data_IF_189041626055
#
_entry.id   IF_189041626055
#
_cell.length_a   1.000
_cell.length_b   1.000
_cell.length_c   1.000
_cell.angle_alpha   90.00
_cell.angle_beta   90.00
_cell.angle_gamma   90.00
#
_symmetry.space_group_name_H-M   'P 1'
#
loop_
_entity.id
_entity.type
_entity.pdbx_description
1 polymer ?
#
# COMPACT_ATOMS: atom_id res chain seq x y z
N UNK A 1 -47.73 -19.22 1.03
CA UNK A 1 -47.07 -18.10 -0.32
C UNK A 1 -47.50 -18.61 -1.59
N UNK A 2 -48.08 -17.48 -2.26
CA UNK A 2 -49.06 -17.22 -3.20
C UNK A 2 -47.70 -17.49 -4.68
N UNK A 3 -47.63 -18.60 -4.86
CA UNK A 3 -47.10 -19.07 -6.44
C UNK A 3 -47.80 -17.93 -7.60
N UNK A 4 -46.62 -16.69 -8.03
CA UNK A 4 -47.36 -15.93 -8.89
C UNK A 4 -46.87 -17.04 -10.33
N UNK A 5 -47.89 -17.53 -11.37
CA UNK A 5 -47.58 -17.82 -12.48
C UNK A 5 -47.28 -17.39 -13.43
N UNK A 6 -46.15 -17.09 -13.78
CA UNK A 6 -45.05 -16.12 -14.43
C UNK A 6 -46.14 -16.91 -16.09
N UNK A 7 -46.20 -18.24 -16.02
CA UNK A 7 -46.90 -18.59 -17.55
C UNK A 7 -48.18 -17.79 -17.66
N UNK A 8 -48.68 -18.23 -16.53
CA UNK A 8 -49.94 -17.20 -17.06
C UNK A 8 -49.99 -14.85 -17.47
N UNK A 9 -48.92 -14.91 -16.27
CA UNK A 9 -48.55 -13.19 -16.86
C UNK A 9 -48.15 -13.32 -17.63
N UNK A 10 -47.32 -14.25 -18.80
CA UNK A 10 -46.87 -14.10 -20.17
C UNK A 10 -47.87 -14.68 -21.23
N UNK A 11 -48.54 -14.98 -20.60
CA UNK A 11 -49.88 -15.49 -22.09
C UNK A 11 -50.46 -14.33 -21.66
N UNK A 12 -51.12 -13.51 -20.78
CA UNK A 12 -51.92 -12.66 -21.29
C UNK A 12 -51.54 -11.34 -21.33
N UNK A 13 -50.26 -11.19 -21.25
CA UNK A 13 -49.42 -10.13 -22.60
C UNK A 13 -49.34 -10.58 -23.94
N UNK A 14 -49.23 -11.68 -24.18
CA UNK A 14 -48.98 -11.98 -25.07
C UNK A 14 -50.44 -12.38 -26.16
N UNK A 15 -51.47 -12.80 -25.32
CA UNK A 15 -53.04 -12.92 -25.42
C UNK A 15 -53.04 -11.25 -26.14
N UNK A 16 -52.99 -10.44 -24.99
CA UNK A 16 -53.16 -8.74 -25.53
C UNK A 16 -52.55 -8.01 -26.56
N UNK A 17 -50.91 -8.79 -26.75
CA UNK A 17 -50.33 -8.26 -28.16
C UNK A 17 -51.24 -8.69 -29.11
N UNK A 18 -51.97 -10.23 -29.08
CA UNK A 18 -52.39 -10.79 -30.02
C UNK A 18 -53.46 -10.54 -30.90
N UNK A 19 -54.84 -10.11 -29.34
CA UNK A 19 -55.39 -9.44 -29.53
C UNK A 19 -55.53 -8.00 -30.66
N UNK A 20 -54.39 -7.15 -29.85
CA UNK A 20 -54.20 -5.95 -30.61
C UNK A 20 -53.27 -6.14 -32.07
N UNK A 21 -52.35 -7.02 -32.43
CA UNK A 21 -52.13 -7.25 -34.17
C UNK A 21 -53.59 -7.64 -34.83
N UNK A 22 -54.51 -8.54 -34.19
CA UNK A 22 -55.64 -9.12 -35.08
C UNK A 22 -56.88 -7.32 -35.25
N UNK A 23 -56.52 -6.67 -34.41
CA UNK A 23 -57.65 -5.23 -34.83
C UNK A 23 -56.61 -4.43 -35.72
N UNK A 24 -56.55 -4.69 -36.69
CA UNK A 24 -55.95 -4.05 -38.31
C UNK A 24 -56.44 -2.87 -38.13
N UNK A 25 -57.71 -2.57 -37.94
CA UNK A 25 -58.63 -1.86 -39.23
C UNK A 25 -59.06 -0.82 -38.66
N UNK A 26 -58.35 -0.11 -37.37
CA UNK A 26 -58.17 0.77 -36.30
C UNK A 26 -57.03 2.31 -36.67
N UNK A 27 -57.11 3.10 -36.91
CA UNK A 27 -55.69 3.95 -36.81
C UNK A 27 -55.34 3.81 -35.01
N UNK A 28 -54.18 3.28 -34.72
CA UNK A 28 -53.06 3.28 -33.66
C UNK A 28 -53.79 4.60 -32.76
N UNK A 29 -54.38 4.22 -31.44
CA UNK A 29 -54.55 5.53 -31.03
C UNK A 29 -53.24 5.53 -29.69
N UNK A 30 -52.11 5.72 -30.10
CA UNK A 30 -50.65 5.88 -29.38
C UNK A 30 -51.16 6.21 -28.25
N UNK A 31 -52.03 6.98 -27.76
CA UNK A 31 -51.84 7.35 -26.09
C UNK A 31 -52.51 6.60 -25.37
N UNK A 32 -53.52 6.21 -25.85
CA UNK A 32 -54.36 4.79 -25.25
C UNK A 32 -53.89 3.77 -24.90
N UNK A 33 -52.95 3.63 -26.24
CA UNK A 33 -52.19 2.41 -26.40
C UNK A 33 -50.47 2.51 -25.29
N UNK A 34 -49.98 3.48 -24.91
CA UNK A 34 -49.21 3.69 -23.99
C UNK A 34 -49.87 3.64 -22.35
N UNK A 35 -50.93 4.07 -22.33
CA UNK A 35 -51.90 4.02 -21.58
C UNK A 35 -52.59 2.64 -20.32
N UNK A 36 -52.49 1.55 -21.52
CA UNK A 36 -52.86 0.26 -21.23
C UNK A 36 -51.51 -0.38 -21.27
N UNK A 37 -50.89 -0.55 -21.88
CA UNK A 37 -49.30 -1.47 -21.41
C UNK A 37 -48.17 -0.75 -20.69
N UNK A 38 -47.85 0.64 -20.64
CA UNK A 38 -46.95 0.79 -19.63
C UNK A 38 -46.89 0.34 -18.54
N UNK A 39 -48.64 0.35 -17.70
CA UNK A 39 -48.34 -0.24 -16.52
C UNK A 39 -48.25 -1.65 -16.07
N UNK A 40 -48.40 -2.72 -17.23
CA UNK A 40 -47.86 -4.05 -17.42
C UNK A 40 -46.37 -4.37 -17.69
N UNK A 41 -46.18 -3.25 -18.33
CA UNK A 41 -44.86 -3.13 -18.53
C UNK A 41 -43.53 -3.18 -16.94
N UNK A 42 -43.93 -1.91 -16.38
CA UNK A 42 -43.80 -1.41 -15.28
C UNK A 42 -43.66 -2.44 -14.57
N UNK A 43 -45.07 -3.72 -14.33
CA UNK A 43 -45.69 -4.48 -13.20
C UNK A 43 -44.29 -6.02 -13.78
N UNK A 44 -44.18 -6.13 -14.98
CA UNK A 44 -43.19 -7.25 -15.80
C UNK A 44 -41.41 -7.02 -15.47
N UNK A 45 -41.55 -5.52 -15.07
CA UNK A 45 -39.82 -4.87 -14.95
C UNK A 45 -39.76 -5.43 -13.45
N UNK A 46 -40.87 -4.86 -12.56
CA UNK A 46 -40.60 -4.91 -11.12
C UNK A 46 -40.78 -6.70 -10.73
N UNK A 47 -41.30 -7.24 -11.49
CA UNK A 47 -41.43 -8.97 -11.26
C UNK A 47 -39.91 -9.02 -11.44
N UNK A 48 -39.42 -8.96 -12.70
CA UNK A 48 -37.92 -9.38 -13.11
C UNK A 48 -37.21 -8.92 -11.85
N UNK A 49 -36.78 -7.24 -11.33
CA UNK A 49 -35.84 -7.31 -10.47
C UNK A 49 -36.46 -8.15 -9.37
N UNK A 50 -37.19 -8.44 -8.55
CA UNK A 50 -38.17 -9.32 -7.68
C UNK A 50 -37.45 -10.49 -8.23
N UNK A 51 -37.18 -11.30 -9.01
CA UNK A 51 -36.87 -12.52 -9.45
C UNK A 51 -35.32 -12.61 -9.83
N UNK A 52 -34.38 -11.22 -10.00
CA UNK A 52 -33.40 -11.22 -10.10
C UNK A 52 -32.73 -11.41 -8.51
N UNK A 53 -33.27 -10.72 -7.65
CA UNK A 53 -33.25 -10.51 -6.15
C UNK A 53 -32.93 -11.93 -5.44
N UNK A 54 -33.70 -12.66 -5.88
CA UNK A 54 -34.27 -14.06 -5.47
C UNK A 54 -33.09 -14.63 -5.72
N UNK A 55 -33.20 -14.73 -7.29
CA UNK A 55 -31.96 -15.70 -7.94
C UNK A 55 -30.32 -15.62 -7.32
N UNK A 56 -29.91 -14.21 -7.54
CA UNK A 56 -29.00 -13.72 -6.54
C UNK A 56 -28.89 -14.21 -4.81
N UNK A 57 -30.34 -14.04 -4.52
CA UNK A 57 -29.70 -14.60 -3.08
C UNK A 57 -29.76 -15.83 -3.17
N UNK A 58 -30.78 -17.19 -3.74
CA UNK A 58 -29.84 -18.33 -3.87
C UNK A 58 -28.75 -19.02 -4.43
N UNK A 59 -28.58 -18.01 -5.20
CA UNK A 59 -26.89 -18.13 -5.61
C UNK A 59 -26.21 -18.21 -4.49
N UNK A 60 -26.05 -16.62 -3.99
CA UNK A 60 -24.93 -16.80 -2.86
C UNK A 60 -25.63 -17.23 -1.98
N UNK A 61 -26.35 -18.31 -1.79
CA UNK A 61 -26.78 -19.34 -0.15
C UNK A 61 -26.50 -20.64 -0.64
N UNK A 62 -26.37 -20.81 -2.07
CA UNK A 62 -25.69 -22.29 -2.55
C UNK A 62 -24.17 -22.04 -2.95
N UNK A 63 -23.53 -20.42 -2.54
CA UNK A 63 -22.02 -20.47 -2.78
C UNK A 63 -21.52 -20.65 -1.11
N UNK A 64 -22.52 -19.99 -0.40
CA UNK A 64 -21.96 -20.31 0.81
C UNK A 64 -22.17 -21.15 1.41
N UNK A 65 -23.41 -22.62 1.15
CA UNK A 65 -22.88 -23.78 1.18
C UNK A 65 -21.75 -24.46 0.74
N UNK A 66 -21.90 -24.18 -0.40
CA UNK A 66 -20.57 -25.12 -1.32
C UNK A 66 -19.42 -24.73 -0.25
N UNK A 67 -19.17 -23.49 -0.06
CA UNK A 67 -17.99 -23.07 0.70
C UNK A 67 -18.00 -23.29 2.44
N UNK A 68 -18.75 -23.82 3.10
CA UNK A 68 -19.01 -23.85 4.49
C UNK A 68 -17.97 -24.32 4.98
N UNK A 69 -17.54 -25.15 4.51
CA UNK A 69 -16.54 -26.12 5.04
C UNK A 69 -15.22 -24.88 5.49
N UNK A 70 -15.18 -23.95 4.17
CA UNK A 70 -14.15 -23.43 4.16
C UNK A 70 -14.28 -21.92 5.15
N UNK A 71 -15.20 -21.87 5.47
CA UNK A 71 -15.82 -20.31 5.98
C UNK A 71 -14.72 -20.24 7.26
N UNK A 72 -14.55 -21.13 8.37
CA UNK A 72 -13.74 -20.78 9.32
C UNK A 72 -12.46 -20.62 8.60
N UNK A 73 -11.31 -21.07 7.46
CA UNK A 73 -10.40 -20.87 7.44
C UNK A 73 -10.57 -19.31 6.66
N UNK A 74 -11.25 -18.72 5.99
CA UNK A 74 -11.47 -17.89 5.04
C UNK A 74 -11.66 -16.27 6.41
N UNK A 75 -12.85 -16.59 7.24
CA UNK A 75 -12.44 -15.97 8.54
C UNK A 75 -11.36 -15.66 9.24
N UNK A 76 -10.33 -16.81 9.34
CA UNK A 76 -8.93 -16.79 9.87
C UNK A 76 -8.13 -16.37 9.18
N UNK A 77 -7.86 -15.81 7.71
CA UNK A 77 -7.34 -15.68 6.79
C UNK A 77 -7.56 -13.85 6.64
N UNK A 78 -9.05 -13.84 6.68
CA UNK A 78 -9.50 -12.34 7.06
C UNK A 78 -9.18 -11.33 8.01
N UNK A 79 -9.62 -11.93 9.24
CA UNK A 79 -8.97 -11.59 10.27
C UNK A 79 -7.60 -11.56 10.95
N UNK A 80 -6.49 -12.47 10.04
CA UNK A 80 -5.01 -12.26 10.04
C UNK A 80 -4.56 -10.89 8.84
N UNK A 81 -5.46 -10.57 7.99
CA UNK A 81 -5.28 -9.90 7.03
C UNK A 81 -5.42 -8.37 7.60
N UNK A 82 -6.40 -8.54 8.17
CA UNK A 82 -7.19 -6.66 9.18
C UNK A 82 -5.91 -7.14 10.06
N UNK A 83 -5.18 -7.61 10.87
CA UNK A 83 -4.10 -7.67 11.78
C UNK A 83 -3.27 -6.62 11.05
N UNK A 84 -2.49 -7.45 10.27
CA UNK A 84 -1.27 -6.73 9.12
C UNK A 84 -2.00 -5.44 8.65
N UNK A 85 -2.92 -5.16 8.43
CA UNK A 85 -3.20 -4.43 7.86
C UNK A 85 -3.59 -2.71 8.72
N UNK A 86 -3.88 -3.57 9.54
CA UNK A 86 -4.06 -2.82 10.75
C UNK A 86 -2.55 -1.65 10.99
N UNK A 87 -1.63 -3.02 11.32
CA UNK A 87 -0.39 -2.29 11.44
C UNK A 87 0.52 -1.54 10.12
N UNK A 88 0.11 -1.63 9.10
CA UNK A 88 0.84 -1.34 7.81
C UNK A 88 0.02 1.01 8.07
N UNK A 89 -1.33 0.16 8.52
CA UNK A 89 -2.34 1.84 8.81
C UNK A 89 -1.55 2.71 10.12
N UNK A 90 -0.97 1.80 10.99
CA UNK A 90 -0.39 2.68 11.97
C UNK A 90 1.05 2.99 11.33
N UNK A 91 1.85 2.64 10.87
CA UNK A 91 3.40 2.88 10.44
C UNK A 91 2.88 3.89 9.33
N UNK A 92 2.59 3.67 8.81
CA UNK A 92 1.28 4.81 7.00
C UNK A 92 1.67 5.70 8.03
N UNK A 93 0.44 6.02 9.28
CA UNK A 93 0.09 7.18 9.42
C UNK A 93 1.14 7.78 10.20
N UNK A 94 1.65 7.21 11.35
CA UNK A 94 3.03 7.62 11.63
C UNK A 94 4.27 8.54 10.91
N UNK A 95 4.35 8.11 10.20
CA UNK A 95 5.40 7.87 8.82
C UNK A 95 4.87 9.62 7.94
N UNK A 96 3.01 9.51 7.55
CA UNK A 96 2.98 11.30 6.96
C UNK A 96 2.68 11.96 8.14
N UNK A 97 2.76 11.28 9.13
CA UNK A 97 2.29 12.27 10.09
C UNK A 97 3.97 13.19 10.64
N UNK A 98 4.89 12.52 10.49
CA UNK A 98 6.29 13.32 10.60
C UNK A 98 6.81 14.04 9.16
N UNK A 99 6.69 13.07 8.26
CA UNK A 99 6.36 13.72 6.97
C UNK A 99 5.95 15.32 6.34
N UNK A 100 5.15 15.51 7.08
CA UNK A 100 3.66 16.16 6.87
C UNK A 100 4.51 17.54 7.63
N UNK A 101 4.54 17.45 9.02
CA UNK A 101 5.39 18.28 10.19
C UNK A 101 6.58 19.15 9.56
N UNK A 102 7.20 17.94 9.02
CA UNK A 102 8.74 18.33 8.23
C UNK A 102 8.59 19.42 7.28
N UNK A 103 7.45 19.28 6.66
CA UNK A 103 7.52 20.10 4.98
C UNK A 103 6.13 20.63 5.30
N UNK A 104 5.50 21.57 5.96
CA UNK A 104 4.52 22.22 6.22
C UNK A 104 4.75 23.53 5.48
N UNK A 105 5.96 24.12 5.47
CA UNK A 105 6.64 25.35 4.19
C UNK A 105 7.19 24.91 3.06
N UNK A 106 7.34 23.57 2.76
CA UNK A 106 7.18 23.11 1.43
C UNK A 106 6.25 23.24 0.43
N UNK A 107 6.33 24.32 -0.55
CA UNK A 107 5.00 24.70 -1.00
C UNK A 107 5.26 23.57 -2.59
N UNK A 108 6.44 23.36 -2.69
CA UNK A 108 6.14 22.26 -3.73
C UNK A 108 5.74 20.64 -3.45
N UNK A 109 5.92 20.42 -2.25
CA UNK A 109 5.31 19.08 -1.61
C UNK A 109 3.97 19.19 -1.32
N UNK A 110 3.33 19.98 -0.65
CA UNK A 110 2.36 20.36 -0.40
C UNK A 110 1.45 20.23 -1.62
N UNK A 111 1.96 21.17 -2.65
CA UNK A 111 1.41 20.95 -3.84
C UNK A 111 1.27 19.29 -4.84
N UNK A 112 2.29 18.91 -4.54
CA UNK A 112 2.75 17.31 -5.04
C UNK A 112 1.46 16.48 -4.03
N UNK A 113 0.95 16.69 -3.10
CA UNK A 113 0.26 15.81 -1.93
C UNK A 113 -1.22 16.17 -2.66
N UNK A 114 -2.11 17.12 -3.03
CA UNK A 114 -3.16 17.32 -4.01
C UNK A 114 -3.11 16.95 -5.25
N UNK A 115 -1.58 17.28 -5.59
CA UNK A 115 -1.69 16.77 -7.55
C UNK A 115 -2.00 15.07 -7.38
N UNK A 116 -1.38 14.74 -6.91
CA UNK A 116 -0.53 13.02 -7.05
C UNK A 116 -0.65 12.32 -5.95
N UNK A 117 -0.67 12.66 -4.47
CA UNK A 117 -0.75 11.91 -3.60
C UNK A 117 0.94 12.03 -3.09
N UNK A 118 0.81 10.71 -2.40
CA UNK A 118 2.11 10.65 -1.35
C UNK A 118 2.25 9.20 -1.58
N UNK A 119 4.17 9.35 -1.91
CA UNK A 119 4.77 8.03 -1.82
C UNK A 119 4.90 6.79 -0.59
N UNK A 120 4.33 6.19 -0.53
CA UNK A 120 5.20 5.35 0.98
C UNK A 120 5.87 4.08 0.16
N UNK A 121 7.17 4.58 0.49
CA UNK A 121 8.31 3.11 0.23
C UNK A 121 8.88 2.34 1.41
N UNK A 122 8.34 0.85 1.57
CA UNK A 122 8.56 -0.37 2.35
C UNK A 122 10.14 -0.98 1.38
N UNK A 123 10.76 -1.04 2.81
CA UNK A 123 12.25 -1.39 2.45
C UNK A 123 11.67 -3.00 3.50
N UNK A 124 12.08 -4.39 2.49
CA UNK A 124 12.13 -5.32 3.44
C UNK A 124 13.47 -5.93 3.57
N UNK A 125 13.85 -6.56 4.53
CA UNK A 125 15.38 -7.20 5.10
C UNK A 125 14.79 -8.71 5.70
N UNK A 126 13.74 -9.14 4.64
CA UNK A 126 13.06 -10.39 5.58
C UNK A 126 13.61 -11.86 4.12
N UNK A 127 13.81 -12.60 4.85
CA UNK A 127 14.37 -13.98 3.77
C UNK A 127 13.08 -15.01 3.46
N UNK A 128 13.59 -15.29 2.12
CA UNK A 128 12.02 -16.57 1.90
C UNK A 128 12.17 -17.57 1.78
N UNK A 129 12.51 -17.96 3.56
CA UNK A 129 12.77 -18.96 3.61
C UNK A 129 11.98 -19.28 5.19
N UNK A 130 11.70 -20.04 5.30
CA UNK A 130 10.67 -21.16 6.94
C UNK A 130 10.11 -20.12 6.99
N UNK A 131 9.74 -19.87 8.53
CA UNK A 131 8.91 -18.95 8.98
C UNK A 131 8.64 -17.41 8.66
N UNK A 132 10.06 -16.67 7.70
CA UNK A 132 10.05 -15.31 7.42
C UNK A 132 9.31 -15.39 6.11
N UNK A 133 9.07 -16.55 5.18
CA UNK A 133 8.36 -16.51 4.44
C UNK A 133 6.83 -15.90 4.32
N UNK A 134 6.02 -16.15 5.62
CA UNK A 134 4.66 -15.56 6.01
C UNK A 134 4.72 -14.50 6.20
N UNK A 135 5.60 -14.15 6.70
CA UNK A 135 5.85 -12.25 7.20
C UNK A 135 6.07 -11.62 5.84
N UNK A 136 6.77 -12.21 4.86
CA UNK A 136 6.93 -11.78 3.56
C UNK A 136 5.33 -11.53 2.91
N UNK A 137 4.72 -12.77 2.90
CA UNK A 137 3.35 -12.73 2.28
C UNK A 137 2.26 -11.64 3.03
N UNK A 138 2.12 -11.72 4.20
CA UNK A 138 1.28 -10.55 5.10
C UNK A 138 1.71 -9.63 4.22
N UNK A 139 2.89 -8.74 4.60
CA UNK A 139 3.10 -7.99 4.24
C UNK A 139 2.89 -7.12 3.01
N UNK A 140 3.39 -8.05 2.03
CA UNK A 140 3.11 -7.95 0.79
C UNK A 140 1.54 -7.35 0.16
N UNK A 141 0.80 -8.06 0.76
CA UNK A 141 -0.88 -7.89 1.14
C UNK A 141 -1.28 -6.29 1.55
N UNK A 142 -0.18 -6.48 2.59
CA UNK A 142 -0.54 -5.27 3.49
C UNK A 142 -0.55 -4.00 2.98
N UNK A 143 0.97 -3.92 2.55
CA UNK A 143 1.00 -2.59 1.19
C UNK A 143 0.07 -2.08 0.19
N UNK A 144 -0.05 -3.63 -0.16
CA UNK A 144 -1.04 -3.50 -1.43
C UNK A 144 -2.23 -3.00 -0.94
N UNK A 145 -3.09 -3.36 0.34
CA UNK A 145 -4.01 -2.61 1.30
C UNK A 145 -4.12 -1.60 1.35
N UNK A 146 -2.87 -0.77 1.52
CA UNK A 146 -2.44 0.78 2.02
C UNK A 146 -2.92 1.48 0.61
N UNK A 147 -3.06 0.83 -0.72
CA UNK A 147 -2.79 2.04 -1.91
C UNK A 147 -4.79 2.50 -1.48
N UNK A 148 -5.33 1.73 -0.98
CA UNK A 148 -6.89 2.01 -1.11
C UNK A 148 -7.24 2.77 -0.23
N UNK A 149 -6.21 3.14 0.97
CA UNK A 149 -6.89 4.09 2.10
C UNK A 149 -6.52 5.61 1.90
N UNK A 150 -6.86 6.64 2.25
CA UNK A 150 -6.30 7.95 2.22
C UNK A 150 -6.50 8.80 3.46
N UNK A 151 -5.43 9.82 3.19
CA UNK A 151 -4.97 10.94 4.20
C UNK A 151 -5.85 12.22 3.90
N UNK A 152 -6.65 12.71 5.07
CA UNK A 152 -7.31 13.80 5.24
C UNK A 152 -6.57 14.63 6.10
N UNK A 153 -6.22 16.29 5.99
CA UNK A 153 -5.82 17.10 7.18
C UNK A 153 -7.20 18.08 7.56
N UNK A 154 -6.99 18.07 8.77
CA UNK A 154 -8.20 18.59 9.87
C UNK A 154 -7.21 19.68 10.94
N UNK A 155 -8.32 20.35 10.71
CA UNK A 155 -7.77 21.73 11.83
C UNK A 155 -8.84 21.29 12.99
N UNK A 156 -7.74 21.29 14.25
CA UNK A 156 -7.84 21.29 15.60
C UNK A 156 -7.29 22.44 16.24
N UNK A 157 -8.06 22.88 17.38
CA UNK A 157 -7.30 24.34 18.22
C UNK A 157 -6.34 23.47 19.35
N UNK A 158 -6.76 22.80 20.03
CA UNK A 158 -6.20 22.34 21.15
C UNK A 158 -5.29 21.04 21.11
N UNK A 159 -4.27 21.24 21.42
CA UNK A 159 -3.06 20.13 21.22
C UNK A 159 -3.14 18.80 21.93
N UNK A 160 -4.53 18.29 22.95
CA UNK A 160 -5.12 17.40 23.31
C UNK A 160 -5.97 16.57 22.22
N UNK A 161 -6.24 17.37 21.36
CA UNK A 161 -6.88 16.54 20.35
C UNK A 161 -6.03 16.03 18.67
N UNK A 162 -4.41 16.54 19.00
CA UNK A 162 -3.78 15.91 18.25
C UNK A 162 -3.89 14.48 17.38
N UNK A 163 -5.08 13.57 17.92
CA UNK A 163 -4.98 12.17 17.76
C UNK A 163 -5.98 12.09 16.92
N UNK A 164 -4.73 11.12 15.66
CA UNK A 164 -5.34 10.83 14.18
C UNK A 164 -6.78 9.83 14.40
N UNK A 165 -7.90 9.89 13.68
CA UNK A 165 -8.88 9.34 13.75
C UNK A 165 -9.06 8.33 12.11
N UNK A 166 -10.00 7.79 11.70
CA UNK A 166 -10.05 6.85 11.24
C UNK A 166 -11.91 7.18 10.90
N UNK A 167 -11.89 7.73 9.52
CA UNK A 167 -13.35 7.56 8.49
C UNK A 167 -13.33 6.43 7.98
N UNK A 168 -14.63 6.05 7.69
CA UNK A 168 -14.57 5.29 6.67
C UNK A 168 -16.17 6.15 5.31
N UNK A 169 -15.85 5.48 4.39
CA UNK A 169 -16.35 5.95 3.26
C UNK A 169 -17.42 4.98 2.93
N UNK A 170 -18.65 5.01 2.17
CA UNK A 170 -19.56 3.93 1.77
C UNK A 170 -19.33 3.32 0.63
N UNK A 171 -17.71 2.89 0.54
CA UNK A 171 -17.51 2.62 -0.23
C UNK A 171 -17.10 0.96 -0.64
N UNK A 172 -17.98 -0.06 -1.17
CA UNK A 172 -17.78 -1.40 -1.00
C UNK A 172 -17.06 -2.44 -2.07
N UNK A 173 -15.82 -2.47 -2.04
CA UNK A 173 -15.22 -3.48 -2.81
C UNK A 173 -15.85 -4.56 -3.43
N UNK A 174 -16.56 -4.71 -5.27
CA UNK A 174 -17.21 -5.69 -5.63
C UNK A 174 -16.22 -6.74 -6.11
N UNK A 175 -16.65 -7.92 -6.08
CA UNK A 175 -15.43 -9.19 -6.62
C UNK A 175 -15.67 -10.28 -5.92
N UNK A 176 -14.18 -11.30 -5.93
CA UNK A 176 -14.52 -12.51 -5.44
C UNK A 176 -14.00 -12.59 -3.98
N UNK A 177 -13.87 -11.81 -3.18
CA UNK A 177 -13.82 -11.74 -2.29
C UNK A 177 -14.05 -9.80 -1.57
N UNK A 178 -15.75 -9.67 -1.37
CA UNK A 178 -16.26 -8.21 -1.71
C UNK A 178 -15.78 -7.98 0.35
N UNK A 179 -15.09 -6.45 -0.06
CA UNK A 179 -15.08 -5.81 1.50
C UNK A 179 -14.93 -4.63 1.76
N UNK A 180 -15.53 -4.30 2.36
CA UNK A 180 -16.48 -3.35 2.55
C UNK A 180 -15.75 -2.14 3.58
N UNK A 181 -14.70 -2.67 4.40
CA UNK A 181 -14.15 -1.88 5.20
C UNK A 181 -13.28 -1.35 4.53
N UNK A 182 -11.60 -2.33 4.96
CA UNK A 182 -10.40 -2.35 4.26
C UNK A 182 -10.15 -1.14 2.80
N UNK A 183 -10.91 -0.75 2.30
CA UNK A 183 -11.08 0.19 1.44
C UNK A 183 -11.71 1.59 1.30
N UNK A 184 -12.39 1.55 2.18
CA UNK A 184 -12.76 3.01 2.64
C UNK A 184 -12.09 3.92 3.83
N UNK A 185 -11.08 3.55 3.92
CA UNK A 185 -10.31 4.15 5.45
C UNK A 185 -9.93 5.56 4.73
N UNK A 186 -10.36 6.34 5.21
CA UNK A 186 -9.97 7.94 5.18
C UNK A 186 -8.97 8.16 6.56
N UNK A 187 -7.91 8.53 7.15
CA UNK A 187 -6.93 8.68 7.57
C UNK A 187 -7.30 10.45 7.90
N UNK A 188 -7.77 11.23 9.12
CA UNK A 188 -7.93 12.03 9.55
C UNK A 188 -6.94 12.17 10.26
N UNK A 189 -5.74 13.69 9.84
CA UNK A 189 -4.43 13.89 10.75
C UNK A 189 -4.82 15.17 11.18
N UNK A 190 -4.91 15.41 12.24
CA UNK A 190 -4.93 16.74 13.00
C UNK A 190 -3.74 17.64 13.00
N UNK A 191 -3.78 19.17 12.49
CA UNK A 191 -2.82 20.04 12.75
C UNK A 191 -3.67 21.03 13.43
N UNK A 192 -2.94 21.63 14.30
CA UNK A 192 -3.04 22.82 15.03
C UNK A 192 -3.29 24.37 14.03
N UNK A 193 -4.63 25.24 14.34
CA UNK A 193 -4.76 26.58 13.51
C UNK A 193 -3.93 26.80 13.22
N UNK A 194 -2.66 27.15 13.44
CA UNK A 194 -1.31 27.90 13.01
C UNK A 194 -0.88 27.28 11.66
N UNK A 195 -0.79 26.31 11.82
CA UNK A 195 -0.18 24.95 11.01
C UNK A 195 -0.87 24.85 10.09
N UNK A 196 -2.16 24.78 10.46
CA UNK A 196 -3.50 24.52 9.43
C UNK A 196 -3.35 25.41 8.01
N UNK A 197 -3.64 26.71 8.74
CA UNK A 197 -3.80 28.17 7.92
C UNK A 197 -2.21 27.98 7.32
N UNK A 198 -0.94 27.14 7.42
CA UNK A 198 0.06 27.58 6.45
C UNK A 198 -0.72 26.21 5.45
N UNK A 199 -1.55 25.28 4.97
CA UNK A 199 -1.43 24.39 4.10
C UNK A 199 -2.28 25.30 3.04
N UNK A 200 -2.25 25.01 1.64
CA UNK A 200 -2.82 25.52 0.63
C UNK A 200 -4.47 25.29 0.57
N UNK A 201 -5.51 26.17 0.29
CA UNK A 201 -6.40 25.82 -0.15
C UNK A 201 -7.30 24.82 -0.33
N UNK A 202 -6.88 24.40 -0.80
CA UNK A 202 -7.31 22.74 -1.60
C UNK A 202 -7.23 21.74 -0.07
N UNK A 203 -6.30 21.71 0.53
CA UNK A 203 -5.74 20.92 1.60
C UNK A 203 -6.84 21.23 2.93
N UNK A 204 -6.70 23.00 2.90
CA UNK A 204 -8.02 23.25 4.14
C UNK A 204 -8.85 23.11 3.58
N UNK A 205 -9.50 22.60 2.59
CA UNK A 205 -11.01 22.60 1.93
C UNK A 205 -11.34 20.85 2.48
N UNK A 206 -10.14 20.16 2.71
CA UNK A 206 -10.93 18.57 3.17
C UNK A 206 -10.29 17.78 2.32
N UNK A 207 -9.24 17.92 1.10
CA UNK A 207 -8.87 17.04 -0.13
C UNK A 207 -8.52 15.77 0.75
N UNK A 208 -8.67 14.83 0.12
CA UNK A 208 -8.17 13.61 0.12
C UNK A 208 -7.04 13.34 -0.35
N UNK A 209 -6.17 12.61 0.03
CA UNK A 209 -4.31 12.56 -0.33
C UNK A 209 -4.59 11.35 -0.34
N UNK A 210 -3.99 10.88 -1.55
CA UNK A 210 -4.25 9.33 -2.30
C UNK A 210 -2.64 8.89 -1.92
N UNK A 211 -2.55 7.78 -1.48
CA UNK A 211 -1.64 6.88 -1.29
C UNK A 211 -0.80 6.38 -2.47
N UNK A 212 0.18 6.09 -2.65
CA UNK A 212 0.39 5.53 -3.31
C UNK A 212 2.05 4.13 -2.59
N UNK A 213 1.95 2.99 -2.82
CA UNK A 213 2.63 2.65 -2.29
C UNK A 213 3.97 1.68 -3.25
N UNK A 214 5.05 1.03 -2.93
CA UNK A 214 6.10 0.30 -3.55
C UNK A 214 6.71 -0.78 -2.22
N UNK A 215 7.15 -1.95 -2.27
CA UNK A 215 7.64 -2.51 -1.29
C UNK A 215 8.83 -3.17 -2.38
N UNK A 216 9.65 -3.07 -1.82
CA UNK A 216 11.01 -3.86 -1.98
C UNK A 216 11.31 -4.78 -0.82
N UNK A 217 12.05 -6.19 -1.25
CA UNK A 217 12.21 -7.25 0.03
C UNK A 217 13.62 -8.04 -0.63
N UNK A 218 14.41 -7.36 0.02
CA UNK A 218 16.16 -8.26 0.05
C UNK A 218 16.53 -9.07 1.44
N UNK A 219 16.72 -9.99 1.46
CA UNK A 219 17.04 -11.39 2.55
C UNK A 219 18.13 -10.46 2.73
N UNK A 220 19.20 -10.38 3.41
CA UNK A 220 20.50 -10.35 3.72
C UNK A 220 21.45 -11.25 4.67
N UNK A 221 20.52 -12.20 5.11
CA UNK A 221 20.81 -13.25 5.94
C UNK A 221 21.30 -14.46 5.63
N UNK A 222 21.58 -15.76 6.58
CA UNK A 222 22.19 -16.87 6.30
C UNK A 222 20.92 -17.64 5.57
N UNK A 223 19.72 -17.40 5.70
CA UNK A 223 18.87 -17.89 5.65
C UNK A 223 18.11 -18.02 3.69
N UNK A 224 18.86 -16.22 3.55
CA UNK A 224 18.72 -15.51 2.14
C UNK A 224 19.40 -16.67 1.40
N UNK A 225 20.83 -16.65 1.83
CA UNK A 225 21.44 -17.44 0.93
C UNK A 225 21.10 -19.12 0.58
N UNK A 226 20.60 -19.57 2.19
CA UNK A 226 19.89 -20.95 1.67
C UNK A 226 18.83 -20.42 1.03
N UNK A 227 17.86 -19.46 0.90
CA UNK A 227 16.80 -19.60 -0.37
C UNK A 227 17.75 -19.45 -1.61
N UNK A 228 18.22 -18.94 -1.50
CA UNK A 228 18.59 -18.61 -3.43
C UNK A 228 19.60 -20.21 -3.96
N UNK A 229 20.14 -21.29 -3.25
CA UNK A 229 20.75 -22.21 -3.28
C UNK A 229 19.73 -23.37 -3.52
N UNK A 230 18.95 -23.59 -2.32
CA UNK A 230 18.48 -24.65 -1.85
C UNK A 230 16.87 -24.43 -2.05
N UNK A 231 16.47 -22.89 -2.15
CA UNK A 231 14.91 -22.51 -1.56
C UNK A 231 14.60 -22.25 -3.77
N UNK A 232 13.23 -20.67 -3.41
CA UNK A 232 13.04 -20.07 -4.45
C UNK A 232 12.78 -18.81 -3.90
N UNK A 233 13.63 -18.03 -4.93
CA UNK A 233 13.14 -16.19 -4.16
C UNK A 233 12.26 -16.15 -5.53
N UNK A 234 11.38 -16.45 -5.97
CA UNK A 234 10.35 -16.22 -6.98
C UNK A 234 9.49 -15.35 -6.35
N UNK A 235 9.14 -15.33 -4.79
CA UNK A 235 8.10 -14.31 -4.34
C UNK A 235 8.72 -12.90 -4.35
N UNK A 236 10.35 -12.72 -3.92
CA UNK A 236 10.77 -11.72 -3.63
C UNK A 236 10.61 -10.93 -5.16
N UNK A 237 11.04 -11.98 -5.99
CA UNK A 237 11.29 -11.22 -7.47
C UNK A 237 10.39 -10.55 -8.24
N UNK A 238 8.94 -11.25 -7.70
CA UNK A 238 7.80 -10.64 -7.93
C UNK A 238 7.20 -9.43 -6.98
N UNK A 239 7.30 -9.29 -5.79
CA UNK A 239 7.54 -8.57 -4.91
C UNK A 239 8.25 -7.34 -5.68
N UNK A 240 9.65 -7.54 -5.54
CA UNK A 240 10.07 -6.46 -6.18
C UNK A 240 9.88 -5.80 -7.53
N UNK A 241 9.63 -6.51 -8.70
CA UNK A 241 8.65 -6.40 -9.90
C UNK A 241 7.61 -5.69 -9.83
N UNK A 242 6.84 -5.72 -8.92
CA UNK A 242 5.51 -5.15 -8.69
C UNK A 242 5.93 -3.96 -8.02
N UNK A 243 6.93 -3.60 -7.01
CA UNK A 243 7.41 -2.68 -6.74
C UNK A 243 8.20 -1.42 -7.20
N UNK A 244 8.95 -2.03 -8.37
CA UNK A 244 9.17 -1.04 -9.39
C UNK A 244 8.33 -0.47 -10.28
N UNK A 245 7.16 -1.73 -10.54
CA UNK A 245 6.12 -1.13 -11.34
C UNK A 245 5.40 -0.21 -10.76
N UNK A 246 5.33 -0.22 -9.83
CA UNK A 246 4.10 0.91 -8.55
C UNK A 246 4.88 2.10 -8.21
N UNK A 247 6.37 2.41 -8.32
CA UNK A 247 7.44 3.48 -8.11
C UNK A 247 7.49 4.14 -9.06
N UNK A 248 7.58 3.03 -10.27
CA UNK A 248 7.50 4.11 -11.77
C UNK A 248 6.38 4.90 -12.20
N UNK A 249 4.87 3.97 -11.90
CA UNK A 249 3.82 4.58 -12.22
C UNK A 249 3.55 5.98 -11.44
N UNK A 250 4.35 6.06 -10.31
CA UNK A 250 3.81 7.33 -9.33
C UNK A 250 5.20 8.67 -9.97
N UNK A 251 6.56 7.95 -10.29
CA UNK A 251 7.17 8.71 -10.87
C UNK A 251 6.30 9.34 -11.60
N UNK A 252 6.21 8.71 -12.67
CA UNK A 252 5.50 9.29 -14.20
C UNK A 252 4.20 10.07 -14.12
N UNK A 253 3.58 9.86 -13.04
CA UNK A 253 2.57 10.88 -12.50
C UNK A 253 3.33 11.92 -12.13
N UNK A 254 3.83 11.94 -10.87
CA UNK A 254 4.53 13.35 -10.37
C UNK A 254 5.17 14.00 -11.96
N UNK A 255 5.59 13.22 -12.43
CA UNK A 255 6.46 13.98 -13.34
C UNK A 255 5.67 15.07 -14.54
N UNK A 256 4.89 14.15 -14.75
CA UNK A 256 3.50 14.72 -15.48
C UNK A 256 2.93 16.13 -14.72
N UNK A 257 2.37 16.32 -13.32
CA UNK A 257 1.46 17.07 -12.35
C UNK A 257 2.15 18.18 -11.95
N UNK A 258 4.32 17.89 -11.00
CA UNK A 258 5.11 18.66 -10.45
C UNK A 258 5.97 18.86 -11.35
N UNK A 259 6.31 18.52 -12.53
CA UNK A 259 7.27 18.79 -12.85
C UNK A 259 8.59 18.01 -12.98
N UNK A 260 10.07 18.14 -13.64
CA UNK A 260 10.98 17.46 -13.48
C UNK A 260 11.48 17.46 -11.78
N UNK A 261 11.54 16.41 -10.97
CA UNK A 261 12.21 16.03 -9.49
C UNK A 261 13.67 16.71 -9.30
N UNK A 262 14.33 16.60 -10.81
CA UNK A 262 15.83 17.18 -10.49
C UNK A 262 15.86 18.70 -11.11
N UNK A 263 15.10 19.62 -11.23
CA UNK A 263 14.67 20.31 -11.43
C UNK A 263 15.36 21.94 -10.97
N UNK A 264 15.96 21.74 -9.18
CA UNK A 264 16.83 22.60 -8.77
C UNK A 264 17.92 22.13 -8.94
N UNK A 265 18.44 20.59 -9.21
CA UNK A 265 19.84 20.63 -9.13
C UNK A 265 20.90 20.19 -10.33
N UNK A 266 22.06 21.00 -10.07
CA UNK A 266 23.14 21.08 -11.25
C UNK A 266 23.80 19.69 -11.03
N UNK A 267 23.07 18.93 -11.07
CA UNK A 267 24.12 17.63 -10.84
C UNK A 267 24.40 16.62 -12.00
N UNK A 268 25.42 15.76 -11.66
CA UNK A 268 25.65 15.18 -12.98
C UNK A 268 24.29 14.00 -13.55
N UNK A 269 24.83 13.78 -14.53
CA UNK A 269 23.56 12.73 -15.12
C UNK A 269 23.02 11.69 -14.25
N UNK A 270 24.27 11.22 -13.69
CA UNK A 270 24.34 9.42 -13.19
C UNK A 270 23.21 9.69 -11.78
N UNK A 271 22.78 10.84 -11.53
CA UNK A 271 22.20 11.60 -9.90
C UNK A 271 20.73 11.47 -10.57
N UNK A 272 20.20 11.65 -11.48
CA UNK A 272 18.84 11.91 -12.25
C UNK A 272 18.00 11.51 -11.95
N UNK A 273 16.93 11.53 -11.65
CA UNK A 273 15.51 10.65 -10.64
C UNK A 273 15.53 9.17 -12.39
N UNK A 274 15.30 9.91 -12.98
CA UNK A 274 14.97 9.20 -14.81
C UNK A 274 16.18 7.91 -14.71
N UNK A 275 17.34 8.34 -14.25
CA UNK A 275 18.22 7.03 -14.58
C UNK A 275 18.49 6.37 -13.43
N UNK A 276 18.14 6.55 -12.31
CA UNK A 276 18.06 6.11 -10.92
C UNK A 276 16.57 5.08 -11.05
N UNK A 277 15.63 5.30 -12.11
CA UNK A 277 14.53 4.66 -12.38
C UNK A 277 15.17 3.56 -13.22
N UNK A 278 15.83 3.48 -14.29
CA UNK A 278 16.59 2.94 -15.00
C UNK A 278 17.21 2.02 -14.41
N UNK A 279 18.00 1.99 -13.90
CA UNK A 279 18.79 1.26 -12.88
C UNK A 279 18.31 0.60 -12.22
N UNK A 280 17.18 1.14 -11.78
CA UNK A 280 16.15 0.15 -10.61
C UNK A 280 16.02 -1.40 -11.58
N UNK A 281 15.20 -0.70 -12.26
CA UNK A 281 14.81 -1.63 -13.23
C UNK A 281 15.63 -2.33 -13.97
N UNK A 282 16.84 -2.30 -14.26
CA UNK A 282 17.64 -3.20 -14.61
C UNK A 282 18.20 -4.30 -13.29
N UNK A 283 18.16 -3.71 -12.26
CA UNK A 283 18.80 -4.02 -11.20
C UNK A 283 17.80 -5.63 -10.60
N UNK A 284 16.56 -5.04 -10.73
CA UNK A 284 15.29 -5.91 -10.21
C UNK A 284 14.94 -7.32 -11.33
N UNK A 285 15.46 -6.90 -12.63
CA UNK A 285 15.33 -7.39 -13.74
C UNK A 285 16.70 -8.58 -13.54
N UNK A 286 17.88 -8.08 -13.00
CA UNK A 286 18.95 -8.90 -12.78
C UNK A 286 18.60 -9.69 -11.77
N UNK A 287 19.73 -10.72 -11.95
CA UNK A 287 19.21 -11.87 -11.24
C UNK A 287 20.70 -12.03 -10.21
N UNK A 288 20.97 -11.48 -9.52
CA UNK A 288 21.92 -11.01 -8.86
C UNK A 288 21.72 -11.27 -7.35
N UNK A 289 22.48 -12.15 -6.70
CA UNK A 289 22.35 -12.76 -5.54
C UNK A 289 22.71 -11.53 -4.12
N UNK A 290 21.62 -11.47 -3.40
CA UNK A 290 21.13 -10.19 -2.36
C UNK A 290 21.53 -9.14 -2.80
N UNK A 291 20.63 -8.83 -4.18
CA UNK A 291 21.32 -7.71 -5.22
C UNK A 291 20.68 -5.95 -3.91
N UNK A 292 21.50 -5.88 -2.94
CA UNK A 292 20.98 -4.81 -2.57
C UNK A 292 21.02 -3.48 -2.91
N UNK A 293 21.58 -3.04 -4.41
CA UNK A 293 21.64 -1.90 -4.80
C UNK A 293 19.85 -1.45 -5.34
N UNK A 294 19.28 -2.43 -5.12
CA UNK A 294 17.57 -2.48 -5.54
C UNK A 294 17.64 -1.36 -4.13
N UNK A 295 17.47 -1.69 -3.02
CA UNK A 295 16.88 -0.64 -1.77
C UNK A 295 17.97 0.05 -1.70
N UNK A 296 19.13 0.40 -2.14
CA UNK A 296 19.84 1.67 -2.25
C UNK A 296 18.90 2.55 -3.37
N UNK A 297 19.33 2.42 -4.71
CA UNK A 297 18.25 3.05 -5.65
C UNK A 297 17.16 3.51 -5.31
N UNK A 298 15.95 2.50 -4.65
CA UNK A 298 14.50 2.58 -4.57
C UNK A 298 14.25 3.79 -3.76
N UNK A 299 15.50 3.58 -2.59
CA UNK A 299 15.39 4.62 -1.46
C UNK A 299 15.75 5.83 -2.01
N UNK A 300 16.49 6.07 -2.85
CA UNK A 300 17.10 7.15 -3.50
C UNK A 300 16.03 7.96 -4.09
N UNK A 301 15.38 6.90 -5.26
CA UNK A 301 14.06 7.44 -5.66
C UNK A 301 13.23 8.16 -4.94
N UNK A 302 12.76 7.31 -4.17
CA UNK A 302 12.01 7.97 -2.77
C UNK A 302 12.17 9.08 -2.12
N UNK A 303 13.22 9.57 -1.96
CA UNK A 303 13.74 10.72 -1.38
C UNK A 303 13.49 12.25 -2.49
N UNK A 304 13.57 11.91 -3.34
CA UNK A 304 14.08 12.82 -4.64
C UNK A 304 12.29 13.17 -5.05
N UNK A 305 11.43 11.79 -5.08
CA UNK A 305 10.05 12.50 -5.21
C UNK A 305 9.43 12.38 -3.29
N UNK A 306 10.43 13.10 -2.85
CA UNK A 306 9.70 13.62 -1.54
C UNK A 306 8.73 12.39 -0.53
N UNK A 307 8.81 11.37 -0.90
CA UNK A 307 8.26 9.97 -0.14
C UNK A 307 8.18 9.39 1.01
N UNK A 308 8.34 9.07 1.86
CA UNK A 308 7.89 8.05 3.33
C UNK A 308 8.81 6.91 2.73
N UNK A 309 9.68 6.98 3.90
CA UNK A 309 10.49 5.56 3.95
C UNK A 309 9.98 4.87 5.38
N UNK A 310 9.88 3.67 5.24
CA UNK A 310 9.49 2.37 6.12
C UNK A 310 11.08 1.37 5.79
N UNK A 311 11.79 1.22 7.06
CA UNK A 311 12.36 -0.27 7.03
C UNK A 311 11.81 -1.44 7.91
N UNK A 312 11.63 -2.52 7.10
CA UNK A 312 11.52 -3.53 7.75
C UNK A 312 12.08 -4.63 8.03
N UNK A 313 12.04 -5.46 9.23
CA UNK A 313 12.46 -6.90 9.24
C UNK A 313 11.92 -8.07 9.87
N UNK A 314 12.03 -9.29 10.60
CA UNK A 314 11.37 -10.12 11.37
C UNK A 314 11.29 -9.38 12.76
N UNK A 315 12.41 -8.84 13.53
CA UNK A 315 11.99 -8.68 15.43
C UNK A 315 12.46 -6.62 14.80
N UNK A 316 12.83 -5.97 14.38
CA UNK A 316 12.57 -4.33 13.72
C UNK A 316 14.25 -3.84 14.53
N UNK A 317 14.63 -4.82 15.14
CA UNK A 317 16.00 -4.67 16.15
C UNK A 317 17.70 -4.72 14.99
N UNK A 318 17.37 -5.73 14.81
CA UNK A 318 19.28 -5.87 14.19
C UNK A 318 19.57 -5.90 12.71
N UNK A 319 18.46 -6.54 11.89
CA UNK A 319 18.68 -6.19 10.27
C UNK A 319 18.16 -4.56 10.40
N UNK A 320 17.16 -4.16 10.61
CA UNK A 320 16.59 -2.71 10.57
C UNK A 320 17.63 -1.45 10.97
N UNK A 321 18.99 -1.89 11.90
CA UNK A 321 19.33 -1.26 12.84
C UNK A 321 20.65 -0.97 11.38
N UNK A 322 21.18 -2.14 11.13
CA UNK A 322 22.18 -2.30 9.81
C UNK A 322 21.73 -0.98 8.67
N UNK A 323 20.99 -1.38 8.01
CA UNK A 323 20.13 -0.21 7.13
C UNK A 323 19.83 1.08 7.49
N UNK A 324 19.10 1.40 8.56
CA UNK A 324 18.62 2.39 9.21
C UNK A 324 19.65 3.34 9.26
N UNK A 325 21.16 2.54 9.79
CA UNK A 325 22.38 3.80 10.14
C UNK A 325 23.29 3.80 8.39
N UNK A 326 23.01 2.51 7.69
CA UNK A 326 23.74 2.96 6.77
C UNK A 326 22.88 4.27 5.37
N UNK A 327 21.64 3.49 5.96
CA UNK A 327 21.09 5.24 4.92
C UNK A 327 21.69 6.61 5.48
N UNK A 328 21.14 6.70 7.16
CA UNK A 328 21.76 7.84 7.75
C UNK A 328 22.91 8.44 7.40
N UNK A 329 24.37 7.54 6.91
CA UNK A 329 25.54 7.76 6.77
C UNK A 329 25.04 8.09 5.31
N UNK A 330 24.69 7.48 4.62
CA UNK A 330 24.70 7.67 2.86
C UNK A 330 23.90 8.92 2.71
N UNK A 331 23.28 9.73 3.94
CA UNK A 331 22.41 11.23 3.71
C UNK A 331 23.58 12.09 4.40
N UNK A 332 24.22 11.65 5.23
CA UNK A 332 25.72 12.42 6.01
C UNK A 332 26.16 12.84 4.57
N UNK A 333 26.72 12.38 3.91
CA UNK A 333 28.02 11.85 2.69
C UNK A 333 27.08 12.63 1.18
N UNK A 334 25.89 12.35 1.17
CA UNK A 334 25.07 13.03 -0.29
C UNK A 334 24.47 14.56 0.26
N UNK A 335 23.79 14.77 1.50
CA UNK A 335 23.23 16.12 1.87
C UNK A 335 24.35 17.18 2.75
N UNK A 336 24.85 16.35 3.70
CA UNK A 336 26.10 16.92 4.55
C UNK A 336 27.51 17.21 4.17
N UNK A 337 28.29 16.82 3.38
CA UNK A 337 29.55 16.78 2.92
C UNK A 337 30.45 15.69 3.47
N UNK A 338 29.55 14.58 4.24
CA UNK A 338 31.00 13.84 4.56
C UNK A 338 31.69 13.27 4.02
N UNK A 339 33.24 13.34 4.04
CA UNK A 339 34.24 12.85 3.25
C UNK A 339 34.00 11.17 3.02
N UNK A 340 34.75 10.85 1.89
CA UNK A 340 33.89 9.59 1.67
C UNK A 340 34.80 8.78 2.14
N UNK A 341 36.28 9.28 2.45
CA UNK A 341 37.58 8.17 3.39
C UNK A 341 36.74 7.77 4.86
N UNK A 342 36.20 8.97 5.68
CA UNK A 342 35.56 8.46 6.85
C UNK A 342 33.93 8.10 6.54
N UNK A 343 33.23 7.37 5.66
CA UNK A 343 32.03 6.83 5.74
C UNK A 343 31.93 5.64 6.51
N UNK A 344 33.36 4.81 6.40
CA UNK A 344 33.18 3.28 7.33
C UNK A 344 33.43 3.77 8.54
N UNK A 345 34.09 4.29 9.11
CA UNK A 345 34.24 4.62 10.55
C UNK A 345 32.68 5.70 10.96
N UNK A 346 32.16 6.56 10.44
CA UNK A 346 30.57 7.08 10.26
C UNK A 346 29.79 5.88 10.79
N UNK A 347 30.02 5.09 9.99
CA UNK A 347 28.87 3.97 9.96
C UNK A 347 29.36 2.93 11.17
N UNK A 348 30.37 2.31 11.45
CA UNK A 348 30.80 2.03 12.46
C UNK A 348 30.24 2.40 13.79
N UNK A 349 30.58 3.83 14.24
CA UNK A 349 30.28 4.75 15.17
C UNK A 349 28.98 4.49 15.33
N UNK A 350 27.82 4.52 14.16
CA UNK A 350 26.05 4.76 14.27
C UNK A 350 25.85 3.45 14.86
N UNK A 351 26.03 2.81 14.29
CA UNK A 351 26.36 1.38 15.11
C UNK A 351 26.81 0.51 16.35
N UNK A 352 27.88 1.22 16.55
CA UNK A 352 28.73 0.93 17.92
C UNK A 352 27.82 1.96 19.25
N UNK A 353 27.69 3.07 19.21
CA UNK A 353 27.50 4.19 20.09
C UNK A 353 25.94 5.20 19.95
N UNK A 354 25.11 4.74 18.59
CA UNK A 354 24.38 5.38 18.44
C UNK A 354 23.15 4.89 18.96
N UNK A 355 22.31 5.51 18.51
CA UNK A 355 20.83 5.22 19.62
C UNK A 355 20.01 4.15 18.84
N UNK A 356 20.03 3.05 17.69
CA UNK A 356 19.43 1.83 17.35
C UNK A 356 20.70 0.85 18.75
N UNK A 357 21.72 1.39 19.11
CA UNK A 357 21.63 0.34 20.28
C UNK A 357 20.79 0.16 21.99
N UNK A 358 19.96 1.33 22.18
CA UNK A 358 18.68 1.29 22.64
C UNK A 358 17.62 0.62 22.31
N UNK A 359 17.65 0.73 21.09
CA UNK A 359 16.30 -0.51 20.27
C UNK A 359 16.85 -2.10 21.17
N UNK A 360 17.89 -2.53 21.14
CA UNK A 360 18.33 -3.97 21.64
C UNK A 360 18.10 -3.74 23.07
N UNK A 361 18.65 -2.85 23.47
CA UNK A 361 18.52 -2.81 25.08
C UNK A 361 17.19 -2.71 25.61
N UNK A 362 16.09 -2.23 25.24
CA UNK A 362 14.84 -1.96 25.90
C UNK A 362 13.88 -3.59 24.70
N UNK A 363 14.53 -4.33 23.71
CA UNK A 363 13.88 -5.18 23.69
C UNK A 363 14.11 -6.72 24.09
N UNK A 364 15.87 -6.86 24.76
CA UNK A 364 16.37 -7.96 24.85
C UNK A 364 17.03 -7.78 26.16
N UNK A 365 17.32 -6.61 27.14
CA UNK A 365 17.85 -6.28 27.97
C UNK A 365 19.55 -5.78 28.08
N UNK A 366 19.95 -5.91 26.63
CA UNK A 366 21.27 -6.29 26.26
C UNK A 366 21.89 -5.09 24.75
N UNK A 367 22.69 -4.04 24.99
CA UNK A 367 23.20 -3.39 24.07
C UNK A 367 24.20 -4.58 23.30
N UNK A 368 23.67 -5.14 22.72
CA UNK A 368 24.24 -5.87 21.33
C UNK A 368 23.30 -6.63 20.71
N UNK A 369 23.68 -6.50 19.18
CA UNK A 369 23.17 -7.04 17.96
C UNK A 369 23.29 -8.62 18.28
N UNK A 370 21.56 -9.52 18.00
CA UNK A 370 21.51 -10.92 17.75
C UNK A 370 22.49 -11.26 16.62
N UNK A 371 23.75 -11.47 16.23
CA UNK A 371 24.02 -12.21 15.59
C UNK A 371 25.37 -12.80 15.79
N UNK A 372 25.97 -14.08 15.51
CA UNK A 372 26.82 -14.88 15.31
C UNK A 372 27.84 -14.46 14.17
N UNK A 373 28.90 -14.65 14.61
CA UNK A 373 30.12 -14.12 13.99
C UNK A 373 30.35 -15.08 12.10
N UNK A 374 29.77 -16.22 12.34
CA UNK A 374 29.41 -16.93 10.89
C UNK A 374 28.56 -16.14 10.18
N UNK A 375 27.07 -16.28 10.84
CA UNK A 375 26.22 -15.20 9.93
C UNK A 375 26.57 -13.95 9.37
N UNK A 376 27.64 -12.93 10.27
CA UNK A 376 28.22 -12.20 9.99
C UNK A 376 29.01 -12.19 8.47
N UNK A 377 29.27 -13.50 8.15
CA UNK A 377 30.15 -13.61 6.89
C UNK A 377 28.99 -13.64 5.40
N UNK A 378 27.61 -14.04 5.94
CA UNK A 378 26.30 -14.24 4.83
C UNK A 378 26.03 -12.38 4.71
N UNK A 379 25.90 -11.93 5.26
CA UNK A 379 25.25 -10.35 5.46
C UNK A 379 26.51 -9.73 4.23
N UNK A 380 25.80 -8.72 3.52
CA UNK A 380 26.41 -7.82 2.73
C UNK A 380 27.67 -6.94 3.87
N UNK A 381 28.46 -6.39 3.00
CA UNK A 381 29.60 -5.56 3.42
C UNK A 381 29.28 -4.52 4.36
N UNK A 382 28.12 -3.87 3.53
CA UNK A 382 27.83 -2.31 4.68
C UNK A 382 26.38 -2.62 5.45
N UNK A 383 26.22 -4.02 5.49
CA UNK A 383 25.17 -4.08 6.23
C UNK A 383 25.91 -5.11 7.68
N UNK A 384 26.92 -5.33 7.71
CA UNK A 384 27.79 -5.70 9.11
C UNK A 384 27.94 -4.88 10.16
N UNK A 385 27.51 -5.22 11.34
CA UNK A 385 27.60 -4.65 12.43
C UNK A 385 29.18 -5.25 12.78
N UNK A 386 29.55 -3.75 13.60
CA UNK A 386 31.19 -4.21 13.72
C UNK A 386 31.44 -4.44 15.09
N UNK A 387 32.56 -5.74 14.90
CA UNK A 387 33.05 -5.98 15.87
C UNK A 387 33.06 -5.66 17.45
N UNK A 388 32.43 -6.63 18.45
CA UNK A 388 32.29 -6.10 19.60
C UNK A 388 31.18 -5.87 19.67
N UNK A 389 30.07 -5.56 18.71
CA UNK A 389 28.80 -4.86 19.03
C UNK A 389 27.34 -5.96 18.88
N UNK A 390 28.03 -7.11 18.56
CA UNK A 390 27.08 -8.49 18.13
C UNK A 390 27.37 -9.59 19.02
N UNK A 391 26.62 -10.49 19.32
CA UNK A 391 27.34 -12.03 19.98
C UNK A 391 25.93 -12.64 20.05
N UNK A 392 25.74 -13.79 20.44
CA UNK A 392 24.90 -14.54 21.94
C UNK A 392 24.79 -13.58 23.11
N UNK A 393 23.57 -13.38 23.20
CA UNK A 393 23.52 -12.77 24.84
C UNK A 393 22.51 -14.18 25.61
#
# INVERSE_FOLDING_TARGET
MSCVNTEAATMCLMSLVDDLIQNKNNPMDIPKWLSEISPRVIELQKFIEILFKRANLSLTFLLLLENREHVPLLQTIKYRRDISFSHAVTVATAGFISKIYENLENAQFLEQLYKVGVLLHFEGLVSCHAEEMGIIEDMSVAVEDLASIKFKLTRKDEVQELQPSLQLTDFVKEGRYPDMNRHSVVVCIPLLSHMFDKLPSKLQSGHHINVSTSYFNIGINELATLAEKFGSTALQDDINKMGFKKMNDYFEAYSKACGDPDSDLSGTVAGRTTELIRQLQYNVLSKKSKNVDILHISSEITRKLNGVRFICCKSGKDRTSMSATLEQVQLLQREHNLAPHVFMQALDCFRSEGTRRENTLKNVGVRKYNFNSLQMLSIPRLYRAPRGTYGNT
#
